data_IF_932695141538
#
_entry.id   IF_932695141538
#
_cell.length_a   1.000
_cell.length_b   1.000
_cell.length_c   1.000
_cell.angle_alpha   90.00
_cell.angle_beta   90.00
_cell.angle_gamma   90.00
#
_symmetry.space_group_name_H-M   'P 1'
#
loop_
_entity.id
_entity.type
_entity.pdbx_description
1 polymer ?
#
# COMPACT_ATOMS: atom_id res chain seq x y z
N UNK A 1 5.44 -43.97 -1.33
CA UNK A 1 5.45 -43.26 -2.55
C UNK A 1 4.43 -42.80 -3.03
N UNK A 2 3.99 -41.66 -2.99
CA UNK A 2 2.36 -41.15 -4.24
C UNK A 2 1.31 -40.66 -2.94
N UNK A 3 1.60 -39.43 -2.46
CA UNK A 3 0.81 -38.79 -2.30
C UNK A 3 0.73 -38.03 -3.63
N UNK A 4 -0.10 -38.64 -4.65
CA UNK A 4 -0.36 -37.61 -6.10
C UNK A 4 -1.83 -36.92 -5.56
N UNK A 5 -1.61 -35.35 -5.41
CA UNK A 5 -2.70 -34.53 -5.28
C UNK A 5 -3.10 -33.65 -6.31
N UNK A 6 -4.58 -35.01 -6.83
CA UNK A 6 -5.36 -34.75 -7.47
C UNK A 6 -5.50 -33.27 -7.03
N UNK A 7 -5.30 -32.17 -7.89
CA UNK A 7 -5.86 -30.55 -7.84
C UNK A 7 -6.58 -31.28 -8.72
N UNK A 8 -8.28 -30.32 -8.46
CA UNK A 8 -9.16 -30.46 -9.17
C UNK A 8 -8.89 -29.30 -10.22
N UNK A 9 -9.41 -29.37 -11.35
CA UNK A 9 -8.77 -28.26 -12.78
C UNK A 9 -9.73 -27.70 -12.12
N UNK A 10 -8.87 -26.80 -11.66
CA UNK A 10 -9.54 -25.12 -11.67
C UNK A 10 -9.53 -24.22 -12.77
N UNK A 11 -11.09 -23.85 -12.85
CA UNK A 11 -11.52 -23.67 -14.33
C UNK A 11 -10.82 -22.46 -14.47
N UNK A 12 -10.14 -22.27 -16.05
CA UNK A 12 -9.48 -21.27 -16.30
C UNK A 12 -9.60 -20.09 -15.93
N UNK A 13 -11.08 -19.66 -16.01
CA UNK A 13 -11.94 -18.05 -15.92
C UNK A 13 -11.66 -18.16 -14.65
N UNK A 14 -11.78 -18.68 -13.68
CA UNK A 14 -11.26 -18.27 -12.23
C UNK A 14 -9.84 -17.69 -11.95
N UNK A 15 -9.02 -18.29 -12.99
CA UNK A 15 -7.44 -17.62 -12.58
C UNK A 15 -7.23 -17.15 -13.31
N UNK A 16 -7.88 -16.50 -14.86
CA UNK A 16 -8.12 -15.21 -15.09
C UNK A 16 -8.80 -14.09 -14.90
N UNK A 17 -10.03 -14.23 -14.41
CA UNK A 17 -10.70 -13.43 -13.52
C UNK A 17 -9.77 -12.88 -12.12
N UNK A 18 -9.02 -13.82 -11.26
CA UNK A 18 -8.08 -13.19 -10.30
C UNK A 18 -7.16 -12.42 -10.57
N UNK A 19 -6.25 -12.96 -12.07
CA UNK A 19 -4.82 -11.93 -12.55
C UNK A 19 -5.64 -10.49 -12.78
N UNK A 20 -6.67 -10.52 -13.73
CA UNK A 20 -7.26 -9.58 -13.92
C UNK A 20 -7.78 -8.51 -12.91
N UNK A 21 -8.69 -8.83 -11.46
CA UNK A 21 -8.55 -8.19 -10.49
C UNK A 21 -7.38 -7.96 -9.96
N UNK A 22 -5.82 -8.31 -9.89
CA UNK A 22 -5.18 -8.10 -8.94
C UNK A 22 -4.28 -7.04 -9.79
N UNK A 23 -4.28 -7.05 -11.38
CA UNK A 23 -4.05 -6.39 -11.68
C UNK A 23 -4.30 -4.64 -11.59
N UNK A 24 -5.77 -4.88 -11.85
CA UNK A 24 -6.77 -4.03 -12.07
C UNK A 24 -6.44 -2.99 -10.43
N UNK A 25 -6.51 -3.69 -9.04
CA UNK A 25 -5.99 -3.66 -7.88
C UNK A 25 -4.67 -2.75 -7.93
N UNK A 26 -4.01 -3.38 -8.52
CA UNK A 26 -2.25 -2.83 -8.14
C UNK A 26 -2.08 -1.47 -9.02
N UNK A 27 -2.70 -1.30 -10.13
CA UNK A 27 -3.12 -0.10 -10.86
C UNK A 27 -3.51 0.85 -10.11
N UNK A 28 -4.74 0.40 -9.35
CA UNK A 28 -5.50 1.40 -8.48
C UNK A 28 -4.43 1.74 -7.24
N UNK A 29 -3.86 0.95 -6.84
CA UNK A 29 -2.78 1.07 -5.37
C UNK A 29 -1.57 2.05 -5.98
N UNK A 30 -1.23 1.63 -6.80
CA UNK A 30 -0.33 2.86 -7.37
C UNK A 30 -0.29 3.52 -7.54
N UNK A 31 -1.51 3.99 -8.39
CA UNK A 31 -2.02 5.82 -8.60
C UNK A 31 -2.36 6.57 -6.96
N UNK A 32 -3.27 5.68 -6.25
CA UNK A 32 -3.42 6.38 -5.21
C UNK A 32 -2.02 6.59 -4.58
N UNK A 33 -1.26 5.48 -4.30
CA UNK A 33 0.45 5.53 -3.60
C UNK A 33 1.05 7.11 -4.19
N UNK A 34 1.21 7.37 -5.63
CA UNK A 34 1.80 8.01 -6.48
C UNK A 34 1.32 9.24 -5.53
N UNK A 35 -0.41 9.51 -6.02
CA UNK A 35 -1.06 11.21 -5.61
C UNK A 35 -0.44 11.02 -4.33
N UNK A 36 -0.43 10.54 -3.26
CA UNK A 36 -0.20 10.42 -1.84
C UNK A 36 1.38 11.25 -1.92
N UNK A 37 2.34 10.36 -2.36
CA UNK A 37 3.40 10.53 -2.13
C UNK A 37 3.84 11.66 -2.80
N UNK A 38 3.06 12.51 -3.53
CA UNK A 38 2.90 13.73 -4.69
C UNK A 38 2.52 15.54 -3.47
N UNK A 39 1.56 14.64 -3.40
CA UNK A 39 1.23 15.34 -2.25
C UNK A 39 1.74 15.41 -0.91
N UNK A 40 2.11 14.65 -0.06
CA UNK A 40 3.60 14.39 0.94
C UNK A 40 4.28 15.59 0.42
N UNK A 41 4.96 15.13 -0.84
CA UNK A 41 6.87 16.23 -1.08
C UNK A 41 5.93 17.46 -1.25
N UNK A 42 5.10 17.60 -1.97
CA UNK A 42 4.18 19.20 -1.75
C UNK A 42 4.22 20.01 -0.47
N UNK A 43 3.51 19.08 0.26
CA UNK A 43 3.58 19.67 2.01
C UNK A 43 4.96 19.93 2.30
N UNK A 44 5.86 19.15 2.42
CA UNK A 44 6.99 19.42 3.26
C UNK A 44 8.54 19.80 2.50
N UNK A 45 8.02 19.91 0.88
CA UNK A 45 8.97 21.27 0.28
C UNK A 45 10.11 20.49 -0.11
N UNK A 46 9.63 18.83 -0.78
CA UNK A 46 10.85 17.92 -0.88
C UNK A 46 11.12 18.25 -2.29
N UNK A 47 11.99 18.50 -2.71
CA UNK A 47 12.35 18.78 -4.27
C UNK A 47 12.91 17.19 -4.82
N UNK A 48 12.14 17.06 -6.06
CA UNK A 48 12.80 15.88 -6.96
C UNK A 48 13.88 15.88 -7.47
N UNK A 49 14.90 14.66 -6.89
CA UNK A 49 16.43 14.60 -7.23
C UNK A 49 16.93 13.51 -8.43
N UNK A 50 15.64 13.23 -8.86
CA UNK A 50 16.14 11.99 -9.55
C UNK A 50 14.37 11.35 -10.73
N UNK A 51 14.84 11.42 -12.19
CA UNK A 51 13.79 10.92 -12.83
C UNK A 51 12.76 12.19 -12.80
N UNK A 52 12.52 13.22 -13.32
CA UNK A 52 12.05 14.29 -13.57
C UNK A 52 10.16 14.11 -13.95
N UNK A 53 9.62 14.19 -12.91
CA UNK A 53 8.15 14.22 -12.79
C UNK A 53 7.70 12.79 -12.28
N UNK A 54 8.78 11.63 -12.44
CA UNK A 54 8.34 10.66 -12.37
C UNK A 54 9.23 9.70 -11.10
N UNK A 55 9.95 9.89 -10.34
CA UNK A 55 10.62 9.38 -9.42
C UNK A 55 9.81 8.51 -8.10
N UNK A 56 8.18 9.15 -7.74
CA UNK A 56 7.21 8.37 -7.14
C UNK A 56 6.62 7.47 -7.99
N UNK A 57 6.50 7.52 -9.46
CA UNK A 57 6.11 6.11 -10.11
C UNK A 57 7.09 5.34 -9.73
N UNK A 58 8.43 5.22 -10.10
CA UNK A 58 9.43 4.57 -9.94
C UNK A 58 9.69 3.89 -8.67
N UNK A 59 9.29 4.81 -7.28
CA UNK A 59 9.65 3.74 -6.69
C UNK A 59 8.34 3.29 -5.75
N UNK A 60 7.54 3.53 -6.06
CA UNK A 60 5.77 3.22 -6.01
C UNK A 60 5.80 1.48 -6.88
N UNK A 61 6.72 1.67 -7.91
CA UNK A 61 6.83 0.41 -8.39
C UNK A 61 7.52 -0.62 -8.16
N UNK A 62 8.81 -0.11 -7.62
CA UNK A 62 10.20 -0.97 -7.30
C UNK A 62 10.18 -1.23 -6.32
N UNK A 63 9.12 -0.59 -5.32
CA UNK A 63 9.20 -0.82 -3.35
C UNK A 63 7.57 -0.20 -3.47
N UNK A 64 6.48 -0.81 -3.31
CA UNK A 64 5.30 -0.56 -3.09
C UNK A 64 5.23 -0.63 -1.64
N UNK A 65 5.40 -1.70 -1.10
CA UNK A 65 5.40 -1.64 0.19
C UNK A 65 5.85 -0.57 1.22
N UNK A 66 7.45 -0.24 0.72
CA UNK A 66 8.10 0.63 1.48
C UNK A 66 7.73 1.94 1.22
N UNK A 67 6.89 2.24 -0.01
CA UNK A 67 6.63 3.64 -0.14
C UNK A 67 5.23 3.67 0.60
N UNK A 68 4.63 2.73 0.42
CA UNK A 68 3.32 2.61 1.51
C UNK A 68 3.73 2.66 3.06
N UNK A 69 4.73 2.23 3.73
CA UNK A 69 5.01 2.21 4.95
C UNK A 69 5.82 3.59 5.29
N UNK A 70 6.52 4.49 4.23
CA UNK A 70 7.17 5.22 4.37
C UNK A 70 6.59 6.51 4.52
N UNK A 71 5.17 6.74 3.92
CA UNK A 71 3.09 7.44 4.06
C UNK A 71 2.90 7.43 4.79
N UNK A 72 2.93 6.40 5.54
CA UNK A 72 2.10 5.96 6.77
C UNK A 72 2.35 6.95 8.02
N UNK A 73 3.73 6.72 8.03
CA UNK A 73 5.13 7.56 8.94
C UNK A 73 4.85 8.63 8.78
N UNK A 74 4.78 9.01 7.63
CA UNK A 74 4.38 10.71 7.15
C UNK A 74 3.29 11.03 7.82
N UNK A 75 2.40 10.90 7.31
CA UNK A 75 0.81 10.70 7.75
C UNK A 75 0.37 10.70 8.93
N UNK A 76 1.13 9.94 10.29
CA UNK A 76 0.33 9.92 11.51
C UNK A 76 1.55 11.10 12.26
N UNK A 77 0.58 11.25 13.04
CA UNK A 77 1.47 12.07 14.39
C UNK A 77 1.66 11.47 15.43
N UNK A 78 2.86 11.02 15.39
CA UNK A 78 3.54 10.36 16.51
C UNK A 78 3.97 11.26 17.54
N UNK A 79 3.78 12.70 17.63
CA UNK A 79 4.26 13.15 19.05
C UNK A 79 2.76 13.30 19.75
N UNK A 80 1.80 13.13 19.27
CA UNK A 80 0.57 13.02 19.70
C UNK A 80 -0.58 11.56 20.13
N UNK A 81 0.00 10.72 19.07
CA UNK A 81 -0.71 9.76 18.84
C UNK A 81 0.74 8.23 18.86
N UNK A 82 1.12 7.41 19.79
CA UNK A 82 1.98 6.42 19.96
C UNK A 82 1.55 5.29 18.72
N UNK A 83 2.89 4.51 17.88
CA UNK A 83 2.61 3.71 17.43
C UNK A 83 2.41 2.22 17.94
N UNK A 84 1.20 1.20 17.42
CA UNK A 84 0.77 0.26 17.84
C UNK A 84 0.66 -0.66 16.92
N UNK A 85 1.24 -2.19 16.48
CA UNK A 85 1.51 -2.90 15.53
C UNK A 85 -0.04 -3.60 15.86
N UNK A 86 -0.76 -4.00 14.49
CA UNK A 86 -2.12 -4.97 14.40
C UNK A 86 -3.33 -4.38 14.84
N UNK A 87 -3.40 -2.75 14.90
CA UNK A 87 -4.17 -1.97 14.91
C UNK A 87 -4.55 -1.47 13.46
N UNK A 88 -6.35 -0.81 13.44
CA UNK A 88 -6.97 -0.41 12.31
C UNK A 88 -5.95 1.04 11.31
N UNK A 89 -5.35 1.33 12.17
CA UNK A 89 -4.78 2.83 11.38
C UNK A 89 -3.12 2.73 11.73
N UNK A 90 -2.37 1.48 12.65
CA UNK A 90 -1.68 1.51 13.25
C UNK A 90 -0.84 2.33 14.46
N UNK A 91 -1.62 3.39 15.06
CA UNK A 91 -2.23 3.92 16.39
C UNK A 91 -2.50 3.44 17.42
N UNK A 92 -2.34 3.89 18.51
CA UNK A 92 -3.06 3.23 19.76
C UNK A 92 -4.41 4.10 19.26
N UNK A 93 -5.63 3.32 19.42
CA UNK A 93 -7.06 3.75 19.61
C UNK A 93 -7.43 4.72 21.01
N UNK A 94 -7.68 6.23 20.48
CA UNK A 94 -8.34 6.75 21.21
C UNK A 94 -9.29 6.22 22.03
N UNK A 95 -9.40 6.43 23.55
CA UNK A 95 -10.72 5.53 24.28
C UNK A 95 -11.67 6.03 23.87
N UNK A 96 -12.04 7.65 23.34
CA UNK A 96 -13.28 7.84 22.82
C UNK A 96 -13.77 7.57 21.00
N UNK A 97 -13.02 6.09 20.26
CA UNK A 97 -13.75 5.97 19.50
C UNK A 97 -13.99 4.49 19.38
N UNK A 98 -14.02 3.95 20.27
CA UNK A 98 -14.49 2.97 20.67
C UNK A 98 -16.06 2.66 20.75
N UNK A 99 -16.83 3.49 20.50
CA UNK A 99 -18.10 4.25 20.60
C UNK A 99 -19.32 4.01 19.58
N UNK A 100 -18.87 3.47 18.56
CA UNK A 100 -19.62 3.00 18.10
C UNK A 100 -20.04 2.04 17.25
#
# INVERSE_FOLDING_TARGET
>A
GHYEKVFPDVPTWKITIRNVLIFTFSIYVLTVLTKLRRAVRARYSIPEERCLGCEDLCCSLWCTCCTAAQLARQTADYEVQHAQCCTSTGCVPDPSDSTV
#
